data_IF_403373171854
#
_entry.id   IF_403373171854
#
_cell.length_a   1.000
_cell.length_b   1.000
_cell.length_c   1.000
_cell.angle_alpha   90.00
_cell.angle_beta   90.00
_cell.angle_gamma   90.00
#
_symmetry.space_group_name_H-M   'P 1'
#
loop_
_entity.id
_entity.type
_entity.pdbx_description
1 polymer ?
#
# COMPACT_ATOMS: atom_id res chain seq x y z
N UNK A 1 2.23 -27.59 10.02
CA UNK A 1 2.81 -26.82 11.46
C UNK A 1 1.88 -25.92 11.40
N UNK A 2 0.75 -24.91 12.21
CA UNK A 2 0.02 -24.61 12.24
C UNK A 2 0.68 -22.76 12.43
N UNK A 3 0.70 -21.58 11.30
CA UNK A 3 1.51 -20.92 11.65
C UNK A 3 0.32 -20.22 12.45
N UNK A 4 1.12 -19.40 13.48
CA UNK A 4 0.58 -18.24 14.28
C UNK A 4 0.21 -16.81 12.88
N UNK A 5 -1.07 -16.16 13.52
CA UNK A 5 -1.24 -15.12 12.71
C UNK A 5 -0.41 -14.03 13.02
N UNK A 6 0.10 -13.49 11.93
CA UNK A 6 1.10 -11.81 12.08
C UNK A 6 0.39 -11.11 12.64
N UNK A 7 0.87 -10.40 13.48
CA UNK A 7 0.25 -8.88 14.57
C UNK A 7 0.51 -7.97 13.43
N UNK A 8 0.25 -6.87 13.67
CA UNK A 8 0.10 -5.68 12.71
C UNK A 8 0.17 -4.63 13.39
N UNK A 9 0.47 -3.52 13.57
CA UNK A 9 0.50 -2.48 14.42
C UNK A 9 -0.13 -1.14 13.29
N UNK A 10 -0.74 -0.60 12.79
CA UNK A 10 -1.51 0.81 12.16
C UNK A 10 -1.29 2.30 12.29
N UNK A 11 -0.16 2.73 12.31
CA UNK A 11 -0.22 4.51 12.70
C UNK A 11 -0.58 4.99 11.04
N UNK A 12 -2.00 6.34 11.47
CA UNK A 12 -1.87 7.02 10.46
C UNK A 12 -0.90 8.06 11.45
N UNK A 13 -0.63 9.45 10.40
CA UNK A 13 -0.37 10.49 10.84
C UNK A 13 -0.60 11.58 10.00
N UNK A 14 -1.20 13.03 10.32
CA UNK A 14 -1.35 13.87 9.57
C UNK A 14 -2.68 14.94 10.59
N UNK A 15 -2.28 15.93 10.57
CA UNK A 15 -3.13 16.93 11.16
C UNK A 15 -4.64 17.38 10.62
N UNK A 16 -4.62 17.06 8.95
CA UNK A 16 -5.75 17.01 8.67
C UNK A 16 -6.90 16.14 9.32
N UNK A 17 -6.87 15.25 10.30
CA UNK A 17 -7.53 14.68 10.89
C UNK A 17 -8.11 14.61 12.31
N UNK A 18 -8.83 15.74 12.12
CA UNK A 18 -9.55 16.64 13.69
C UNK A 18 -10.95 16.26 13.73
N UNK A 19 -11.25 16.43 14.90
CA UNK A 19 -12.47 16.38 15.09
C UNK A 19 -13.58 17.38 13.78
N UNK A 20 -13.22 18.30 14.21
CA UNK A 20 -13.71 19.64 13.09
C UNK A 20 -13.74 19.72 12.21
N UNK A 21 -12.88 18.66 11.20
CA UNK A 21 -13.46 18.36 9.68
C UNK A 21 -13.96 17.21 8.95
N UNK A 22 -14.66 16.03 10.63
CA UNK A 22 -14.89 14.91 9.99
C UNK A 22 -13.75 13.91 9.47
N UNK A 23 -12.98 14.48 9.05
CA UNK A 23 -11.84 13.74 8.01
C UNK A 23 -11.65 12.52 8.80
N UNK A 24 -11.61 11.18 8.33
CA UNK A 24 -11.30 9.81 9.24
C UNK A 24 -10.24 9.69 8.13
N UNK A 25 -9.11 8.38 9.01
CA UNK A 25 -7.74 8.21 8.58
C UNK A 25 -8.45 6.90 8.16
N UNK A 26 -8.99 7.02 6.29
CA UNK A 26 -9.34 6.04 5.73
C UNK A 26 -8.75 4.67 5.30
N UNK A 27 -7.16 5.27 5.02
CA UNK A 27 -6.55 4.52 4.59
C UNK A 27 -5.64 3.09 5.87
N UNK A 28 -5.78 3.72 6.77
CA UNK A 28 -5.53 2.85 8.13
C UNK A 28 -6.64 2.02 8.46
N UNK A 29 -7.50 2.58 8.18
CA UNK A 29 -9.66 1.60 8.31
C UNK A 29 -9.68 0.28 7.28
N UNK A 30 -8.94 0.92 5.82
CA UNK A 30 -9.04 -0.12 4.68
C UNK A 30 -7.86 -1.20 5.20
N UNK A 31 -6.58 -0.49 5.64
CA UNK A 31 -5.67 -1.44 5.89
C UNK A 31 -5.92 -2.51 6.73
N UNK A 32 -6.49 -1.72 8.19
CA UNK A 32 -7.24 -2.59 9.27
C UNK A 32 -7.79 -4.21 8.57
N UNK A 33 -8.97 -3.62 7.77
CA UNK A 33 -10.01 -4.81 7.77
C UNK A 33 -9.32 -5.69 6.34
N UNK A 34 -8.64 -5.29 5.32
CA UNK A 34 -7.84 -6.26 4.80
C UNK A 34 -6.84 -7.44 5.64
N UNK A 35 -6.21 -7.02 6.72
CA UNK A 35 -5.40 -7.83 7.40
C UNK A 35 -6.15 -8.66 8.07
N UNK A 36 -7.24 -7.83 8.81
CA UNK A 36 -8.19 -8.92 9.15
C UNK A 36 -8.94 -10.02 8.85
N UNK A 37 -9.40 -9.94 7.41
CA UNK A 37 -9.66 -10.73 6.40
C UNK A 37 -8.99 -11.79 6.19
N UNK A 38 -7.72 -11.44 5.98
CA UNK A 38 -7.02 -12.55 5.69
C UNK A 38 -5.93 -13.42 7.01
N UNK A 39 -6.94 -13.39 8.12
CA UNK A 39 -6.78 -14.13 9.09
C UNK A 39 -5.02 -13.82 10.23
N UNK A 40 -5.08 -12.57 10.23
CA UNK A 40 -3.83 -11.75 10.80
C UNK A 40 -4.49 -10.84 12.12
N UNK A 41 -3.78 -10.37 12.86
CA UNK A 41 -3.95 -9.26 14.05
C UNK A 41 -3.69 -8.10 14.10
N UNK A 42 -4.39 -7.62 14.02
CA UNK A 42 -4.21 -6.06 14.27
C UNK A 42 -4.28 -5.58 15.75
N UNK A 43 -2.96 -5.27 16.34
CA UNK A 43 -3.24 -5.32 17.56
C UNK A 43 -3.47 -3.40 18.19
N UNK A 44 -2.94 -2.31 17.17
CA UNK A 44 -3.53 -1.28 17.34
C UNK A 44 -3.69 -0.68 15.76
N UNK A 45 -4.60 0.43 15.72
CA UNK A 45 -4.74 0.84 14.57
C UNK A 45 -5.16 3.01 15.52
N UNK A 46 -4.14 3.46 15.04
CA UNK A 46 -4.25 4.61 15.83
C UNK A 46 -3.40 5.63 14.87
N UNK A 47 -4.61 6.53 15.30
CA UNK A 47 -3.83 8.09 14.36
C UNK A 47 -3.04 8.78 15.80
N UNK A 48 -2.10 9.42 14.96
CA UNK A 48 -1.11 10.71 15.42
C UNK A 48 -1.22 12.08 14.43
N UNK A 49 -1.67 12.83 15.28
CA UNK A 49 -1.22 14.30 14.64
C UNK A 49 0.91 14.14 14.43
N UNK A 50 0.72 15.39 13.36
CA UNK A 50 2.23 15.15 13.04
C UNK A 50 2.74 15.75 14.55
N UNK A 51 3.29 15.01 14.75
CA UNK A 51 4.51 14.80 16.32
C UNK A 51 5.41 13.62 16.29
N UNK A 52 6.40 13.93 15.75
CA UNK A 52 7.54 12.98 15.56
C UNK A 52 7.54 12.09 16.73
N UNK A 53 8.03 12.96 17.83
CA UNK A 53 8.30 12.22 19.38
C UNK A 53 7.59 11.54 19.22
N UNK A 54 5.96 11.45 19.30
CA UNK A 54 5.19 10.63 19.61
C UNK A 54 4.62 9.10 19.07
N UNK A 55 5.06 9.71 17.20
CA UNK A 55 4.98 8.61 16.48
C UNK A 55 6.83 7.78 16.72
N UNK A 56 7.87 8.46 17.25
CA UNK A 56 9.41 7.65 17.21
C UNK A 56 8.42 6.69 18.79
N UNK A 57 8.04 7.14 19.57
CA UNK A 57 7.66 6.43 20.75
C UNK A 57 6.71 5.57 20.59
N UNK A 58 5.98 5.63 18.88
CA UNK A 58 4.88 4.63 19.11
C UNK A 58 5.56 3.80 18.74
N UNK A 59 6.27 4.05 17.54
CA UNK A 59 7.35 3.01 16.64
C UNK A 59 8.70 1.66 17.73
N UNK A 60 9.02 2.87 18.47
CA UNK A 60 10.39 2.14 19.05
C UNK A 60 9.08 1.12 20.31
N UNK A 61 8.23 1.20 20.56
CA UNK A 61 7.00 0.38 21.65
C UNK A 61 6.63 -0.67 20.76
N UNK A 62 6.43 -0.31 19.80
CA UNK A 62 5.64 -1.36 18.82
C UNK A 62 6.40 -3.22 19.31
N UNK A 63 5.31 -4.11 19.36
CA UNK A 63 5.85 -5.08 19.76
C UNK A 63 5.41 -5.97 18.87
N UNK A 64 4.54 -5.50 17.36
CA UNK A 64 3.79 -6.24 16.66
C UNK A 64 4.88 -6.93 15.86
N UNK A 65 4.84 -7.51 14.89
CA UNK A 65 5.78 -8.29 13.41
C UNK A 65 6.03 -7.43 13.04
N UNK A 66 4.70 -6.52 12.26
CA UNK A 66 4.62 -5.62 11.21
C UNK A 66 3.97 -3.95 11.71
N UNK A 67 5.06 -3.04 11.51
CA UNK A 67 4.00 -1.78 12.02
C UNK A 67 4.09 -0.99 10.51
N UNK A 68 2.89 -0.51 10.54
CA UNK A 68 2.90 0.28 8.83
C UNK A 68 2.61 1.54 9.45
N UNK A 69 3.39 2.52 9.11
CA UNK A 69 3.27 3.76 9.06
C UNK A 69 2.29 4.51 7.59
N UNK A 70 1.37 5.29 7.70
CA UNK A 70 0.56 5.59 6.69
C UNK A 70 0.92 7.64 7.02
N UNK A 71 1.00 8.14 5.61
CA UNK A 71 1.57 9.49 6.32
C UNK A 71 2.89 9.53 6.13
N UNK A 72 3.28 10.58 6.62
CA UNK A 72 4.73 11.36 7.30
C UNK A 72 5.71 11.06 6.01
N UNK A 73 5.67 10.55 4.97
CA UNK A 73 6.61 10.16 3.92
C UNK A 73 6.83 11.11 3.66
N UNK A 74 6.62 12.61 3.70
CA UNK A 74 6.82 13.78 2.93
C UNK A 74 8.20 14.17 3.62
N UNK A 75 8.77 14.70 2.55
CA UNK A 75 10.39 15.60 2.78
C UNK A 75 9.98 17.11 3.18
N UNK A 76 10.17 17.00 4.60
CA UNK A 76 10.11 17.45 5.63
C UNK A 76 11.62 17.40 6.03
N UNK A 77 12.50 18.79 6.44
CA UNK A 77 13.82 18.51 6.75
C UNK A 77 13.95 17.98 7.93
N UNK A 78 12.83 17.22 8.63
CA UNK A 78 13.59 17.04 9.86
C UNK A 78 12.83 15.05 9.44
N UNK A 79 13.80 14.86 8.66
CA UNK A 79 13.54 13.00 8.64
C UNK A 79 13.98 12.42 10.20
N UNK A 80 12.50 11.31 10.23
CA UNK A 80 12.47 10.77 12.09
C UNK A 80 14.02 9.98 11.50
N UNK A 81 14.73 10.50 12.31
CA UNK A 81 16.10 10.06 12.57
C UNK A 81 15.77 8.44 13.03
N UNK A 82 16.31 7.44 11.94
CA UNK A 82 16.17 6.11 12.54
C UNK A 82 17.26 5.36 13.08
N UNK A 83 18.00 6.03 13.77
CA UNK A 83 19.25 5.14 14.23
C UNK A 83 18.86 3.93 14.74
N UNK A 84 19.70 3.17 14.43
CA UNK A 84 19.40 1.49 14.51
C UNK A 84 18.53 0.57 13.46
N UNK A 85 17.81 1.08 12.54
CA UNK A 85 16.96 0.66 11.66
C UNK A 85 17.60 0.71 10.57
N UNK A 86 17.68 -0.75 10.10
CA UNK A 86 18.04 -0.78 8.88
C UNK A 86 17.29 -1.10 7.04
N UNK A 87 17.95 0.63 6.70
CA UNK A 87 16.63 0.74 5.59
C UNK A 87 17.30 -0.49 3.97
N UNK A 88 16.10 -1.23 3.89
CA UNK A 88 15.84 -2.55 2.55
C UNK A 88 15.47 -1.56 1.70
N UNK A 89 14.09 -0.97 1.28
CA UNK A 89 13.91 -0.36 0.03
C UNK A 89 13.67 1.64 0.64
N UNK A 90 13.74 2.14 -0.37
CA UNK A 90 14.00 3.71 -0.29
C UNK A 90 13.15 4.12 -1.58
N UNK A 91 12.18 3.89 -1.52
CA UNK A 91 11.27 4.54 -2.55
C UNK A 91 11.21 3.64 -3.64
N UNK A 92 10.44 3.61 -4.69
CA UNK A 92 9.86 2.40 -5.93
C UNK A 92 9.40 3.16 -7.19
N UNK A 93 10.12 2.59 -7.97
CA UNK A 93 10.08 3.25 -9.37
C UNK A 93 8.42 2.68 -9.68
N UNK A 94 7.59 3.51 -9.11
CA UNK A 94 5.95 3.00 -9.33
C UNK A 94 4.73 4.14 -8.82
N UNK A 95 4.02 4.53 -10.04
CA UNK A 95 2.89 5.38 -9.64
C UNK A 95 1.85 4.45 -9.68
N UNK A 96 0.72 4.55 -8.76
CA UNK A 96 1.26 5.19 -7.46
C UNK A 96 2.56 4.67 -6.22
N UNK A 97 2.82 4.92 -5.19
CA UNK A 97 3.50 4.66 -4.67
C UNK A 97 4.72 4.79 -4.08
N UNK A 98 5.70 5.40 -4.88
CA UNK A 98 6.85 5.74 -4.99
C UNK A 98 7.15 6.26 -3.33
N UNK A 99 6.90 6.81 -2.58
CA UNK A 99 7.18 6.91 -1.52
C UNK A 99 7.56 6.13 -0.48
N UNK A 100 7.19 5.14 -0.96
CA UNK A 100 7.44 3.49 -0.02
C UNK A 100 8.61 3.58 0.64
N UNK A 101 9.09 3.25 2.11
CA UNK A 101 10.21 2.86 2.91
C UNK A 101 9.83 1.68 3.67
N UNK A 102 11.20 0.67 3.25
CA UNK A 102 10.67 -0.43 4.28
C UNK A 102 11.75 -0.68 4.99
N UNK A 103 11.99 -0.77 6.08
CA UNK A 103 12.84 -0.96 7.03
C UNK A 103 12.57 -2.19 8.27
N UNK A 104 13.73 -2.47 8.67
CA UNK A 104 14.21 -3.72 9.51
C UNK A 104 14.81 -3.50 10.76
N UNK A 105 14.13 -4.06 11.81
CA UNK A 105 14.73 -3.63 12.83
C UNK A 105 14.49 -4.99 13.98
N UNK A 106 15.86 -5.14 14.74
CA UNK A 106 15.65 -6.47 15.36
C UNK A 106 14.57 -7.67 14.76
N UNK A 107 14.45 -8.15 13.46
CA UNK A 107 13.42 -8.80 12.94
C UNK A 107 12.01 -8.27 12.94
N UNK A 108 12.17 -7.34 12.95
CA UNK A 108 10.85 -6.47 12.69
C UNK A 108 10.44 -5.67 11.82
N UNK A 109 9.32 -5.60 11.29
CA UNK A 109 9.26 -4.87 9.58
C UNK A 109 8.51 -3.71 10.02
N UNK A 110 9.15 -2.38 9.28
CA UNK A 110 8.68 -1.44 9.49
C UNK A 110 8.55 -0.89 8.04
N UNK A 111 7.34 -0.26 7.84
CA UNK A 111 6.97 0.12 6.41
C UNK A 111 6.36 1.13 6.18
N UNK A 112 6.63 2.56 5.27
CA UNK A 112 5.94 4.10 5.40
C UNK A 112 5.31 3.65 4.02
N UNK A 113 4.10 3.86 4.09
CA UNK A 113 3.08 4.26 2.98
C UNK A 113 2.88 5.65 2.97
N UNK A 114 2.79 6.02 1.93
CA UNK A 114 2.40 7.45 1.35
C UNK A 114 0.55 7.94 2.08
N UNK A 115 0.74 8.54 1.93
CA UNK A 115 -0.97 9.12 2.57
C UNK A 115 -1.52 8.88 1.96
N UNK A 116 -1.46 9.23 0.59
CA UNK A 116 -2.03 9.00 -0.83
C UNK A 116 -3.14 8.31 -0.58
N UNK A 117 -4.62 8.11 -0.39
CA UNK A 117 -4.93 7.08 -0.85
C UNK A 117 -4.82 5.55 -2.06
N UNK A 118 -4.87 6.23 -3.12
CA UNK A 118 -4.72 5.26 -4.35
C UNK A 118 -3.11 5.01 -3.85
N UNK A 119 -2.46 5.06 -3.31
CA UNK A 119 -0.89 4.46 -3.17
C UNK A 119 -1.23 3.72 -2.54
N UNK A 120 -2.03 3.93 -0.74
CA UNK A 120 -1.90 3.22 0.35
C UNK A 120 -2.55 1.99 -0.34
N UNK A 121 -3.32 1.72 -1.09
CA UNK A 121 -4.49 0.62 -1.66
C UNK A 121 -3.77 0.16 -2.40
N UNK A 122 -2.77 0.52 -3.12
CA UNK A 122 -1.79 -0.50 -4.21
C UNK A 122 -0.86 -1.23 -3.41
N UNK A 123 -0.19 -0.34 -2.61
CA UNK A 123 0.69 -1.06 -1.61
C UNK A 123 -0.23 -2.27 -1.47
N UNK A 124 -0.76 -2.24 -0.38
CA UNK A 124 -1.51 -2.94 0.29
C UNK A 124 -2.01 -4.20 -0.24
N UNK A 125 -2.38 -4.12 -1.80
CA UNK A 125 -3.09 -5.26 -2.63
C UNK A 125 -1.68 -6.05 -3.01
N UNK A 126 -0.99 -5.17 -3.29
CA UNK A 126 0.79 -5.48 -3.55
C UNK A 126 1.74 -6.22 -2.81
N UNK A 127 1.88 -5.19 -2.09
CA UNK A 127 2.92 -5.77 -1.04
C UNK A 127 2.48 -6.66 0.34
N UNK A 128 1.39 -5.72 0.86
CA UNK A 128 0.94 -6.79 2.29
C UNK A 128 0.43 -7.84 1.62
N UNK A 129 -0.49 -7.96 0.50
CA UNK A 129 -1.19 -9.40 -0.37
C UNK A 129 0.42 -10.32 -0.27
N UNK A 130 1.09 -9.84 -0.87
CA UNK A 130 2.32 -10.96 -0.66
C UNK A 130 3.13 -11.28 0.25
N UNK A 131 3.53 -10.40 1.14
CA UNK A 131 4.04 -10.78 2.40
C UNK A 131 3.00 -11.78 3.00
N UNK A 132 1.68 -11.67 3.12
CA UNK A 132 0.94 -12.52 3.93
C UNK A 132 0.90 -13.63 3.17
N UNK A 133 1.25 -13.95 2.09
CA UNK A 133 0.92 -15.18 0.82
C UNK A 133 1.98 -15.77 1.47
N UNK A 134 3.66 -15.04 1.32
CA UNK A 134 5.05 -15.83 1.70
C UNK A 134 5.10 -16.35 2.96
N UNK A 135 4.36 -15.41 4.37
CA UNK A 135 3.93 -16.02 5.32
C UNK A 135 3.35 -17.48 5.27
N UNK A 136 2.20 -17.39 4.81
CA UNK A 136 1.61 -18.44 4.92
C UNK A 136 1.88 -19.57 3.77
N UNK A 137 3.18 -19.68 3.67
CA UNK A 137 3.87 -20.68 2.69
C UNK A 137 3.19 -20.94 1.26
N UNK A 138 2.25 -19.81 0.94
CA UNK A 138 1.93 -20.26 -0.43
C UNK A 138 2.83 -19.43 -1.19
N UNK A 139 3.29 -20.48 -2.48
CA UNK A 139 4.28 -19.90 -3.23
C UNK A 139 3.75 -18.63 -3.59
N UNK A 140 4.71 -17.23 -3.18
CA UNK A 140 4.21 -15.79 -3.85
C UNK A 140 4.07 -15.86 -5.05
N UNK A 141 3.17 -16.08 -5.64
CA UNK A 141 2.51 -15.74 -6.94
C UNK A 141 1.21 -14.72 -6.83
N UNK A 142 1.40 -13.92 -5.86
CA UNK A 142 0.22 -12.79 -6.33
C UNK A 142 -0.55 -13.36 -7.89
N UNK A 143 -1.38 -14.24 -7.86
CA UNK A 143 -2.07 -14.57 -9.44
C UNK A 143 -2.27 -13.08 -9.93
N UNK A 144 -1.72 -13.31 -11.25
CA UNK A 144 -1.83 -12.07 -12.59
C UNK A 144 -2.28 -12.94 -14.07
N UNK A 145 -3.41 -12.12 -14.68
CA UNK A 145 -2.85 -12.60 -15.90
C UNK A 145 -1.81 -11.79 -17.02
N UNK A 146 -1.50 -12.17 -17.61
CA UNK A 146 -0.75 -11.65 -18.56
C UNK A 146 -1.55 -11.05 -20.11
N UNK A 147 -1.46 -9.92 -20.13
CA UNK A 147 -2.40 -9.26 -21.10
C UNK A 147 -2.11 -8.50 -22.13
N UNK A 148 -1.71 -8.83 -23.82
CA UNK A 148 -1.39 -8.03 -24.72
C UNK A 148 -2.24 -6.55 -24.42
N UNK A 149 -1.10 -5.21 -24.66
CA UNK A 149 -0.99 -4.00 -24.39
C UNK A 149 -2.42 -3.70 -25.27
N UNK A 150 -2.57 -4.43 -26.84
CA UNK A 150 -2.78 -3.95 -27.69
C UNK A 150 -4.52 -4.22 -27.35
N UNK A 151 -4.70 -5.16 -26.85
CA UNK A 151 -6.34 -5.55 -25.78
C UNK A 151 -7.05 -4.81 -25.02
N UNK A 152 -6.28 -3.74 -25.02
CA UNK A 152 -6.75 -2.71 -23.82
C UNK A 152 -6.54 -1.09 -24.16
N UNK A 153 -8.07 -1.00 -24.76
CA UNK A 153 -7.61 1.22 -25.29
C UNK A 153 -7.31 1.99 -24.08
N UNK A 154 -6.22 2.37 -24.00
CA UNK A 154 -5.15 3.35 -22.96
C UNK A 154 -4.35 3.85 -23.95
N UNK A 155 -4.21 5.04 -23.77
CA UNK A 155 -2.66 5.12 -24.28
C UNK A 155 -1.87 5.48 -23.08
N UNK A 156 -1.01 4.68 -23.50
CA UNK A 156 0.20 4.22 -22.40
C UNK A 156 1.54 5.01 -22.90
N UNK A 157 1.41 5.45 -23.85
CA UNK A 157 2.62 6.37 -24.09
C UNK A 157 2.35 7.88 -22.98
N UNK A 158 1.81 8.15 -22.57
CA UNK A 158 1.64 9.37 -21.87
C UNK A 158 1.92 8.74 -20.55
N UNK A 159 2.46 7.26 -20.19
CA UNK A 159 3.07 6.86 -18.79
C UNK A 159 4.45 7.17 -19.08
N UNK A 160 4.97 8.21 -18.00
CA UNK A 160 6.56 8.25 -17.78
C UNK A 160 7.17 7.10 -17.48
N UNK A 161 6.48 6.27 -16.23
CA UNK A 161 6.94 5.28 -15.29
C UNK A 161 6.26 3.92 -15.15
N UNK A 162 6.65 3.27 -14.69
CA UNK A 162 5.85 1.80 -14.41
C UNK A 162 4.81 2.04 -13.16
N UNK A 163 3.50 1.67 -13.57
CA UNK A 163 2.28 2.09 -13.11
C UNK A 163 1.40 1.40 -12.95
N UNK A 164 0.57 1.09 -11.64
CA UNK A 164 -0.23 0.87 -11.59
C UNK A 164 -2.01 1.15 -11.90
N UNK A 165 -2.10 1.26 -12.84
CA UNK A 165 -3.78 1.38 -13.17
C UNK A 165 -4.85 0.85 -13.21
N UNK A 166 -6.45 1.54 -12.34
CA UNK A 166 -7.14 1.03 -12.32
C UNK A 166 -8.33 0.97 -13.23
N UNK A 167 -9.04 0.29 -13.07
CA UNK A 167 -9.86 -0.69 -14.04
C UNK A 167 -11.21 -1.68 -13.90
N UNK A 168 -12.08 -1.92 -14.87
CA UNK A 168 -12.54 -2.71 -14.40
C UNK A 168 -12.72 -3.82 -15.44
N UNK A 169 -13.07 -5.01 -15.00
CA UNK A 169 -12.70 -6.22 -16.37
C UNK A 169 -13.79 -7.04 -16.10
N UNK A 170 -14.33 -7.36 -16.66
CA UNK A 170 -15.27 -8.26 -17.19
C UNK A 170 -14.94 -9.15 -18.21
N UNK A 171 -16.08 -10.50 -18.17
CA UNK A 171 -15.80 -11.37 -19.12
C UNK A 171 -15.37 -11.32 -20.77
N UNK A 172 -15.14 -10.06 -21.41
CA UNK A 172 -14.94 -9.87 -22.56
C UNK A 172 -13.66 -8.88 -22.96
N UNK A 173 -13.68 -8.45 -21.51
CA UNK A 173 -13.21 -6.52 -21.98
C UNK A 173 -12.68 -6.48 -20.56
N UNK A 174 -11.65 -5.78 -21.14
CA UNK A 174 -10.49 -4.67 -19.95
C UNK A 174 -11.00 -3.13 -20.16
N UNK A 175 -10.98 -2.35 -19.48
CA UNK A 175 -11.68 -1.04 -19.29
C UNK A 175 -10.31 -0.56 -18.33
N UNK A 176 -9.50 0.20 -18.32
CA UNK A 176 -8.67 1.78 -18.11
C UNK A 176 -9.57 2.59 -17.45
N UNK A 177 -9.12 3.06 -16.52
CA UNK A 177 -10.13 4.93 -15.97
C UNK A 177 -9.49 5.51 -17.15
N UNK A 178 -10.16 6.67 -17.74
CA UNK A 178 -9.48 7.74 -18.08
C UNK A 178 -8.79 8.72 -17.01
N UNK A 179 -9.54 9.32 -15.84
CA UNK A 179 -8.79 9.69 -14.97
C UNK A 179 -7.59 8.77 -14.24
N UNK A 180 -6.28 8.90 -14.48
CA UNK A 180 -5.29 7.44 -13.16
C UNK A 180 -4.77 8.69 -12.08
N UNK A 181 -5.36 10.00 -11.94
CA UNK A 181 -4.80 11.14 -10.73
C UNK A 181 -4.76 9.90 -9.49
N UNK A 182 -3.75 9.90 -8.57
CA UNK A 182 -3.68 9.22 -7.07
C UNK A 182 -4.42 9.56 -5.99
N UNK A 183 -5.20 11.34 -6.33
CA UNK A 183 -6.42 11.83 -5.19
C UNK A 183 -7.39 11.10 -5.75
N UNK A 184 -7.83 10.51 -7.09
CA UNK A 184 -9.00 10.24 -7.69
C UNK A 184 -9.45 8.57 -6.55
N UNK A 185 -10.30 8.96 -6.28
CA UNK A 185 -11.06 7.98 -4.99
C UNK A 185 -11.75 7.20 -5.55
N UNK A 186 -12.55 7.53 -6.95
CA UNK A 186 -13.33 7.24 -7.48
C UNK A 186 -12.58 5.48 -7.77
N UNK A 187 -11.55 5.81 -8.51
CA UNK A 187 -10.75 4.78 -8.87
C UNK A 187 -10.64 3.33 -7.63
N UNK A 188 -10.73 3.83 -6.57
CA UNK A 188 -10.70 2.71 -5.79
C UNK A 188 -11.94 2.32 -5.56
N UNK A 189 -12.97 2.97 -5.36
CA UNK A 189 -14.34 2.56 -5.41
C UNK A 189 -15.37 1.65 -6.70
N UNK A 190 -14.42 2.01 -7.65
CA UNK A 190 -15.43 1.38 -8.64
C UNK A 190 -14.31 -0.02 -9.77
N UNK A 191 -13.05 0.05 -9.10
CA UNK A 191 -11.99 -0.46 -10.19
C UNK A 191 -12.36 -2.14 -9.79
N UNK A 192 -12.26 -3.10 -10.20
CA UNK A 192 -12.07 -4.51 -9.65
C UNK A 192 -10.45 -5.23 -9.99
N UNK A 193 -10.06 -4.23 -10.79
CA UNK A 193 -8.77 -5.11 -10.99
C UNK A 193 -7.33 -3.91 -10.56
N UNK A 194 -5.92 -4.15 -10.49
CA UNK A 194 -5.73 -3.13 -11.02
C UNK A 194 -4.39 -3.97 -12.13
N UNK A 195 -3.87 -2.69 -12.89
CA UNK A 195 -3.13 -3.71 -14.38
C UNK A 195 -1.82 -2.87 -13.99
N UNK A 196 -0.75 -3.52 -13.94
CA UNK A 196 0.54 -3.21 -14.19
C UNK A 196 1.21 -2.51 -15.30
N UNK A 197 1.45 -1.86 -16.09
CA UNK A 197 2.52 -1.32 -16.77
C UNK A 197 4.20 -1.19 -16.69
N UNK A 198 4.84 -1.86 -17.21
CA UNK A 198 6.35 -2.30 -17.05
C UNK A 198 7.08 -1.33 -17.75
N UNK A 199 6.15 -1.19 -18.83
CA UNK A 199 6.64 -0.19 -20.27
C UNK A 199 6.95 -1.47 -21.01
N UNK A 200 6.64 -2.75 -20.99
CA UNK A 200 6.52 -3.68 -21.63
C UNK A 200 5.27 -3.92 -22.54
N UNK A 201 5.47 -4.82 -24.04
CA UNK A 201 3.89 -5.05 -24.39
C UNK A 201 3.48 -5.84 -23.75
N UNK A 202 3.82 -6.26 -22.52
CA UNK A 202 2.80 -7.05 -21.68
C UNK A 202 2.62 -6.64 -20.43
N UNK A 203 1.18 -6.63 -19.88
CA UNK A 203 0.43 -5.99 -19.32
C UNK A 203 0.18 -7.35 -17.75
N UNK A 204 0.20 -7.00 -17.20
CA UNK A 204 -0.06 -7.99 -15.83
C UNK A 204 -0.99 -6.96 -14.95
N UNK A 205 -2.35 -7.93 -15.04
CA UNK A 205 -3.39 -7.66 -14.35
C UNK A 205 -4.05 -8.43 -12.85
N UNK A 206 -4.06 -7.60 -12.05
CA UNK A 206 -4.57 -8.45 -10.80
C UNK A 206 -5.67 -8.23 -10.21
N UNK A 207 -6.47 -9.18 -9.79
CA UNK A 207 -7.57 -8.96 -9.54
C UNK A 207 -8.03 -8.38 -7.68
N UNK A 208 -8.35 -7.15 -7.37
CA UNK A 208 -8.15 -7.04 -6.19
C UNK A 208 -9.87 -7.19 -4.82
N UNK A 209 -10.71 -8.04 -5.76
CA UNK A 209 -11.82 -7.98 -5.09
C UNK A 209 -12.23 -9.85 -4.70
N UNK A 210 -11.40 -10.21 -4.76
CA UNK A 210 -11.49 -11.61 -3.96
C UNK A 210 -11.08 -12.17 -2.52
#
# INVERSE_FOLDING_TARGET
KILQPLKFKIISTGSEFTKDHFILPTNGYYLNNFIKKNNHIVEKNIHIKDDQKLLLKEINNSKSDITVIIGGTGKSKDDINFENFNLIIDGLDLKPGRPFKLFIKKNKIYMFFPGNPCSSFVLTNIIIKSLIEIYNNRKSQIKYDLIDINNVKFNFKILKRKSFLFGLRDQKSIKVFNNQESSNLKNILYANCLIYYDRTNKLRLYQIND
#
